data_IF_142848343635
#
_entry.id   IF_142848343635
#
_cell.length_a   1.000
_cell.length_b   1.000
_cell.length_c   1.000
_cell.angle_alpha   90.00
_cell.angle_beta   90.00
_cell.angle_gamma   90.00
#
_symmetry.space_group_name_H-M   'P 1'
#
loop_
_entity.id
_entity.type
_entity.pdbx_description
1 polymer ?
#
# COMPACT_ATOMS: atom_id res chain seq x y z
N UNK A 1 9.50 7.58 -1.11
CA UNK A 1 8.88 6.00 -1.78
C UNK A 1 9.65 5.16 -0.96
N UNK A 2 9.83 3.75 -0.83
CA UNK A 2 10.36 3.13 -0.73
C UNK A 2 10.84 2.73 -2.48
N UNK A 3 12.28 2.06 -2.22
CA UNK A 3 12.49 1.43 -3.41
C UNK A 3 11.92 0.89 -4.31
N UNK A 4 11.76 1.29 -5.42
CA UNK A 4 10.77 0.44 -6.29
C UNK A 4 11.13 -0.27 -7.10
N UNK A 5 10.71 -1.39 -7.21
CA UNK A 5 10.95 -2.53 -7.77
C UNK A 5 9.77 -2.82 -8.84
N UNK A 6 10.76 -3.07 -10.60
CA UNK A 6 10.06 -2.93 -11.73
C UNK A 6 10.56 -4.09 -12.05
N UNK A 7 9.65 -5.24 -12.65
CA UNK A 7 10.00 -6.38 -12.94
C UNK A 7 10.45 -7.34 -12.73
N UNK A 8 10.21 -7.97 -11.94
CA UNK A 8 10.36 -9.30 -11.48
C UNK A 8 9.70 -10.48 -12.29
N UNK A 9 10.47 -10.61 -13.20
CA UNK A 9 9.91 -11.90 -13.92
C UNK A 9 11.59 -12.57 -14.32
N UNK A 10 12.10 -13.76 -13.93
CA UNK A 10 13.04 -14.49 -14.38
C UNK A 10 14.05 -14.41 -15.36
N UNK A 11 13.53 -14.45 -16.42
CA UNK A 11 14.17 -14.05 -17.66
C UNK A 11 14.00 -12.52 -18.12
N UNK A 12 13.37 -11.81 -17.65
CA UNK A 12 13.21 -10.27 -18.76
C UNK A 12 13.96 -9.00 -17.98
N UNK A 13 14.91 -8.25 -18.78
CA UNK A 13 15.90 -7.47 -17.70
C UNK A 13 14.75 -6.05 -16.79
N UNK A 14 15.27 -5.46 -15.91
CA UNK A 14 15.10 -4.58 -15.75
C UNK A 14 15.18 -3.37 -16.15
N UNK A 15 14.17 -2.27 -16.23
CA UNK A 15 14.23 -0.69 -17.01
C UNK A 15 15.37 -0.16 -16.57
N UNK A 16 16.21 -0.08 -17.55
CA UNK A 16 17.69 0.64 -17.52
C UNK A 16 17.20 2.02 -16.72
N UNK A 17 16.67 3.12 -17.01
CA UNK A 17 16.37 4.11 -16.08
C UNK A 17 16.37 3.85 -14.72
N UNK A 18 15.86 3.09 -13.89
CA UNK A 18 15.97 2.46 -12.76
C UNK A 18 17.31 3.05 -11.91
N UNK A 19 18.05 2.24 -12.59
CA UNK A 19 19.85 2.29 -12.28
C UNK A 19 19.83 3.27 -11.37
N UNK A 20 20.03 4.61 -12.33
CA UNK A 20 20.02 6.18 -12.06
C UNK A 20 19.24 6.70 -11.19
N UNK A 21 17.75 5.95 -10.57
CA UNK A 21 17.03 6.51 -10.02
C UNK A 21 16.29 5.16 -9.01
N UNK A 22 16.35 4.84 -8.15
CA UNK A 22 15.26 4.23 -6.88
C UNK A 22 14.42 4.34 -6.64
N UNK A 23 14.09 5.91 -7.01
CA UNK A 23 12.89 6.00 -7.02
C UNK A 23 11.97 7.13 -8.36
N UNK A 24 11.29 6.39 -8.78
CA UNK A 24 10.86 7.01 -9.89
C UNK A 24 9.49 7.76 -9.76
N UNK A 25 9.48 8.88 -10.47
CA UNK A 25 7.88 9.64 -10.45
C UNK A 25 6.81 8.74 -10.79
N UNK A 26 5.61 9.26 -10.86
CA UNK A 26 4.11 8.43 -11.00
C UNK A 26 4.49 8.28 -12.60
N UNK A 27 4.89 9.41 -13.48
CA UNK A 27 4.69 9.13 -14.93
C UNK A 27 5.87 8.02 -15.56
N UNK A 28 7.32 8.07 -14.80
CA UNK A 28 7.65 7.20 -15.30
C UNK A 28 7.50 5.83 -14.83
N UNK A 29 6.68 5.50 -13.85
CA UNK A 29 5.88 4.17 -13.67
C UNK A 29 5.17 3.98 -14.66
N UNK A 30 4.40 4.77 -15.06
CA UNK A 30 2.99 4.92 -16.32
C UNK A 30 3.57 4.78 -17.39
N UNK A 31 4.73 5.10 -17.87
CA UNK A 31 5.53 4.93 -19.11
C UNK A 31 6.18 3.40 -18.78
N UNK A 32 6.68 3.10 -17.80
CA UNK A 32 7.10 1.51 -17.89
C UNK A 32 5.63 0.44 -17.65
N UNK A 33 4.62 0.80 -16.73
CA UNK A 33 3.63 -0.13 -16.90
C UNK A 33 2.54 -0.36 -18.20
N UNK A 34 2.76 0.79 -19.25
CA UNK A 34 3.29 0.60 -20.32
C UNK A 34 3.36 -0.42 -21.59
N UNK A 35 5.17 0.14 -21.08
CA UNK A 35 5.77 -0.59 -22.35
C UNK A 35 5.85 -2.50 -21.57
N UNK A 36 5.47 -2.45 -20.11
CA UNK A 36 5.46 -3.77 -19.67
C UNK A 36 4.48 -4.70 -20.43
N UNK A 37 3.25 -3.67 -20.59
CA UNK A 37 1.90 -4.19 -21.23
C UNK A 37 1.78 -4.78 -22.29
N UNK A 38 2.54 -4.16 -23.09
CA UNK A 38 3.15 -3.64 -24.84
C UNK A 38 4.03 -5.32 -24.35
N UNK A 39 5.47 -5.09 -24.26
CA UNK A 39 5.96 -6.63 -24.32
C UNK A 39 5.52 -7.61 -24.17
N UNK A 40 4.62 -7.56 -22.74
CA UNK A 40 3.80 -8.89 -22.41
C UNK A 40 2.68 -9.62 -23.13
N UNK A 41 2.16 -8.76 -24.42
CA UNK A 41 1.09 -8.61 -25.30
C UNK A 41 0.05 -9.08 -24.50
N UNK A 42 -0.72 -8.38 -23.36
CA UNK A 42 -1.73 -8.17 -22.64
C UNK A 42 -2.58 -7.39 -22.92
N UNK A 43 -2.38 -6.30 -23.45
CA UNK A 43 -3.18 -5.28 -24.08
C UNK A 43 -4.48 -5.81 -24.93
N UNK A 44 -4.34 -6.70 -25.96
CA UNK A 44 -5.62 -7.52 -26.58
C UNK A 44 -6.63 -7.98 -25.51
N UNK A 45 -6.20 -8.42 -24.58
CA UNK A 45 -7.17 -9.04 -23.30
C UNK A 45 -7.15 -8.07 -22.41
N UNK A 46 -7.11 -6.91 -22.70
CA UNK A 46 -8.02 -5.22 -21.62
C UNK A 46 -8.67 -5.27 -22.41
N UNK A 47 -9.67 -4.83 -21.27
CA UNK A 47 -11.08 -3.84 -21.69
C UNK A 47 -11.23 -2.61 -21.04
N UNK A 48 -10.94 -1.38 -21.46
CA UNK A 48 -10.54 -0.45 -20.38
C UNK A 48 -12.05 -0.03 -21.06
N UNK A 49 -12.57 1.22 -20.05
CA UNK A 49 -13.93 2.11 -20.03
C UNK A 49 -15.10 0.70 -19.62
N UNK A 50 -14.57 -0.58 -18.83
CA UNK A 50 -15.65 -1.58 -19.07
C UNK A 50 -15.86 -1.82 -17.52
N UNK A 51 -16.75 -1.51 -16.52
CA UNK A 51 -17.41 -2.38 -15.33
C UNK A 51 -18.09 -3.63 -15.51
N UNK A 52 -17.69 -4.29 -14.49
CA UNK A 52 -18.43 -5.76 -14.15
C UNK A 52 -18.87 -5.81 -13.00
N UNK A 53 -20.55 -5.86 -13.53
CA UNK A 53 -21.92 -5.07 -12.36
C UNK A 53 -22.24 -6.41 -11.47
N UNK A 54 -22.21 -7.24 -11.66
CA UNK A 54 -22.83 -8.29 -11.40
C UNK A 54 -22.34 -9.80 -11.84
N UNK A 55 -22.05 -10.82 -10.86
CA UNK A 55 -21.98 -12.09 -11.33
C UNK A 55 -22.47 -13.25 -10.70
N UNK A 56 -23.03 -14.07 -11.73
CA UNK A 56 -23.86 -15.51 -11.85
C UNK A 56 -22.96 -16.13 -11.62
N UNK A 57 -23.20 -17.32 -10.47
CA UNK A 57 -22.86 -18.40 -9.96
C UNK A 57 -24.00 -19.45 -11.01
N UNK A 58 -23.12 -20.35 -12.78
CA UNK A 58 -24.23 -21.67 -13.12
C UNK A 58 -23.59 -22.74 -12.69
N UNK A 59 -24.81 -23.06 -12.58
CA UNK A 59 -24.71 -25.13 -12.26
C UNK A 59 -24.92 -25.38 -10.90
N UNK A 60 -25.11 -26.56 -10.38
CA UNK A 60 -25.69 -26.88 -9.22
C UNK A 60 -24.50 -27.93 -8.26
N UNK A 61 -23.39 -28.65 -8.85
CA UNK A 61 -22.32 -29.19 -8.46
C UNK A 61 -20.90 -28.08 -8.38
N UNK A 62 -20.22 -28.40 -7.30
CA UNK A 62 -19.02 -27.88 -7.20
C UNK A 62 -18.36 -27.59 -7.81
N UNK A 63 -18.03 -28.71 -8.85
CA UNK A 63 -16.85 -29.17 -9.69
C UNK A 63 -17.34 -28.76 -10.98
N UNK A 64 -18.64 -28.48 -11.52
CA UNK A 64 -19.20 -27.63 -12.58
C UNK A 64 -19.17 -26.57 -13.08
N UNK A 65 -19.47 -26.18 -11.65
CA UNK A 65 -19.85 -24.79 -12.05
C UNK A 65 -19.11 -23.83 -13.17
N UNK A 66 -20.20 -22.88 -13.31
CA UNK A 66 -19.26 -21.56 -14.06
C UNK A 66 -19.61 -19.90 -13.72
N UNK A 67 -18.94 -19.00 -14.47
CA UNK A 67 -20.01 -17.66 -14.11
C UNK A 67 -20.06 -17.07 -15.17
N UNK A 68 -21.25 -15.90 -14.87
CA UNK A 68 -21.83 -14.89 -15.64
C UNK A 68 -21.62 -13.89 -15.57
N UNK A 69 -20.51 -13.07 -15.66
CA UNK A 69 -20.67 -11.79 -15.15
C UNK A 69 -21.05 -10.71 -16.33
N UNK A 70 -22.08 -10.23 -15.98
CA UNK A 70 -22.17 -8.56 -16.42
C UNK A 70 -21.23 -7.69 -16.99
N UNK A 71 -20.94 -6.80 -18.51
CA UNK A 71 -20.37 -5.97 -18.09
C UNK A 71 -20.75 -4.90 -18.86
N UNK A 72 -20.32 -3.66 -18.23
CA UNK A 72 -20.75 -2.65 -19.36
C UNK A 72 -19.55 -1.77 -19.37
N UNK A 73 -19.40 -1.57 -21.07
CA UNK A 73 -18.31 -1.37 -21.44
C UNK A 73 -19.14 0.39 -21.82
N UNK A 74 -18.32 1.36 -21.42
CA UNK A 74 -18.78 3.04 -21.68
C UNK A 74 -19.46 2.83 -23.49
N UNK A 75 -20.63 3.48 -23.65
CA UNK A 75 -21.08 3.57 -25.05
C UNK A 75 -21.37 2.53 -25.61
N UNK A 76 -21.71 0.89 -25.06
CA UNK A 76 -22.11 0.17 -25.71
C UNK A 76 -23.19 -0.98 -24.35
N UNK A 77 -24.15 -1.46 -25.24
CA UNK A 77 -25.14 -2.26 -24.43
C UNK A 77 -24.25 -3.32 -23.32
N UNK A 78 -24.98 -3.69 -22.00
CA UNK A 78 -24.62 -4.61 -21.49
C UNK A 78 -24.18 -5.93 -22.34
N UNK A 79 -22.89 -6.78 -22.12
CA UNK A 79 -22.86 -8.26 -22.27
C UNK A 79 -22.86 -9.02 -21.16
N UNK A 80 -23.07 -9.94 -21.09
CA UNK A 80 -22.57 -11.46 -20.40
C UNK A 80 -21.45 -11.98 -20.79
N UNK A 81 -20.47 -12.34 -20.07
CA UNK A 81 -19.27 -12.68 -20.24
C UNK A 81 -19.12 -14.30 -19.81
N UNK A 82 -18.90 -15.58 -20.03
CA UNK A 82 -18.98 -16.73 -19.45
C UNK A 82 -17.58 -17.07 -19.27
N UNK A 83 -17.35 -17.17 -18.04
CA UNK A 83 -16.06 -17.76 -17.75
C UNK A 83 -15.98 -19.14 -16.88
N UNK A 84 -15.07 -19.31 -16.12
CA UNK A 84 -14.72 -20.79 -15.67
C UNK A 84 -13.85 -20.31 -14.39
N UNK A 85 -13.38 -19.04 -14.28
CA UNK A 85 -13.18 -18.78 -12.81
C UNK A 85 -12.99 -17.17 -13.17
N UNK A 86 -13.52 -16.25 -11.88
CA UNK A 86 -13.36 -15.20 -11.95
C UNK A 86 -12.27 -14.45 -10.77
N UNK A 87 -11.18 -13.88 -10.79
CA UNK A 87 -10.03 -13.34 -9.94
C UNK A 87 -10.27 -11.33 -10.22
N UNK A 88 -10.67 -11.08 -8.98
CA UNK A 88 -10.27 -9.50 -8.54
C UNK A 88 -9.40 -9.18 -7.79
N UNK A 89 -8.73 -8.19 -8.38
CA UNK A 89 -7.57 -7.24 -8.11
C UNK A 89 -7.68 -5.86 -7.73
N UNK A 90 -8.52 -5.64 -6.87
CA UNK A 90 -9.04 -4.19 -6.97
C UNK A 90 -8.38 -3.00 -6.04
N UNK A 91 -7.26 -3.57 -5.36
CA UNK A 91 -6.59 -2.85 -4.76
C UNK A 91 -7.25 -2.42 -3.32
N UNK A 92 -6.80 -1.62 -1.81
CA UNK A 92 -7.35 -1.58 -1.16
C UNK A 92 -7.42 0.41 -0.75
N UNK A 93 -6.68 1.10 -1.88
CA UNK A 93 -6.95 1.97 -1.62
C UNK A 93 -7.38 3.24 -2.77
N UNK A 94 -9.10 2.71 -2.83
CA UNK A 94 -10.19 2.86 -3.73
C UNK A 94 -11.01 3.84 -3.36
N UNK A 95 -11.24 3.93 -1.97
CA UNK A 95 -12.14 4.73 -1.18
C UNK A 95 -11.67 5.93 -0.29
N UNK A 96 -11.22 6.91 -0.56
CA UNK A 96 -10.79 7.85 -0.03
C UNK A 96 -11.58 8.25 1.72
N UNK A 97 -11.03 8.34 2.46
CA UNK A 97 -11.88 8.68 3.64
C UNK A 97 -12.40 10.68 4.40
N UNK A 98 -13.82 10.59 4.25
CA UNK A 98 -13.70 12.09 3.93
C UNK A 98 -13.90 12.41 5.54
N UNK A 99 -13.16 13.29 5.66
CA UNK A 99 -13.56 14.10 6.70
C UNK A 99 -14.04 15.98 6.35
N UNK A 100 -14.88 16.38 7.00
CA UNK A 100 -15.41 17.91 7.40
C UNK A 100 -14.86 18.38 8.36
N UNK A 101 -14.76 19.50 8.47
CA UNK A 101 -14.08 20.27 9.49
C UNK A 101 -15.18 21.55 9.68
N UNK A 102 -15.58 21.79 10.67
CA UNK A 102 -16.64 23.33 11.12
C UNK A 102 -15.65 24.70 10.44
N UNK A 103 -16.63 25.27 9.68
CA UNK A 103 -16.00 26.46 9.07
C UNK A 103 -15.43 26.40 7.65
N UNK A 104 -15.26 25.29 6.85
CA UNK A 104 -14.60 25.25 5.63
C UNK A 104 -15.00 25.84 4.48
N UNK A 105 -16.50 26.38 5.06
CA UNK A 105 -16.97 27.47 3.77
C UNK A 105 -16.59 28.58 4.56
N UNK A 106 -15.77 28.98 5.27
CA UNK A 106 -15.48 30.43 5.66
C UNK A 106 -13.52 30.21 5.39
N UNK A 107 -12.79 29.43 4.92
CA UNK A 107 -11.72 29.47 5.12
C UNK A 107 -11.14 29.61 4.00
N UNK A 108 -10.31 30.91 3.58
CA UNK A 108 -9.76 31.41 2.43
C UNK A 108 -8.88 31.06 1.39
N UNK A 109 -8.57 29.46 1.87
CA UNK A 109 -7.64 28.99 1.37
C UNK A 109 -7.64 27.57 0.88
N UNK A 110 -6.97 27.07 -0.03
CA UNK A 110 -7.88 25.61 -0.32
C UNK A 110 -7.68 24.29 0.74
N UNK A 111 -8.94 23.70 0.63
CA UNK A 111 -9.43 22.76 1.23
C UNK A 111 -9.62 21.43 0.33
N UNK A 112 -8.75 20.30 0.56
CA UNK A 112 -8.14 19.73 -0.79
C UNK A 112 -7.73 17.89 -0.28
N UNK A 113 -8.18 16.91 -1.14
CA UNK A 113 -7.65 15.99 -0.68
C UNK A 113 -6.13 15.83 -1.17
N UNK A 114 -5.22 15.44 -0.48
CA UNK A 114 -4.02 15.67 -1.12
C UNK A 114 -3.69 14.51 -2.21
N UNK A 115 -4.61 13.83 -2.68
CA UNK A 115 -4.86 12.50 -3.97
C UNK A 115 -4.91 12.69 -4.84
N UNK A 116 -4.30 11.76 -6.07
CA UNK A 116 -5.15 11.68 -7.49
C UNK A 116 -4.77 12.78 -8.32
N UNK A 117 -3.72 13.78 -7.99
CA UNK A 117 -3.68 14.76 -8.67
C UNK A 117 -4.69 15.96 -8.40
N UNK A 118 -5.02 16.01 -7.25
CA UNK A 118 -6.16 16.80 -7.43
C UNK A 118 -6.26 18.44 -7.05
N UNK A 119 -5.44 18.37 -7.13
CA UNK A 119 -4.56 19.86 -6.44
C UNK A 119 -3.15 20.51 -6.98
N UNK A 120 -3.21 21.89 -7.81
CA UNK A 120 -1.99 22.50 -7.97
C UNK A 120 -0.43 22.98 -7.12
N UNK A 121 0.20 22.12 -6.96
CA UNK A 121 1.29 22.36 -6.05
C UNK A 121 1.71 23.64 -5.89
N UNK A 122 1.98 24.52 -7.56
CA UNK A 122 2.65 25.43 -7.36
C UNK A 122 1.67 26.60 -6.42
N UNK A 123 0.19 26.23 -5.69
CA UNK A 123 0.07 27.28 -4.92
C UNK A 123 -0.14 27.12 -3.37
N UNK A 124 0.95 26.58 -3.04
CA UNK A 124 1.84 26.15 -1.44
C UNK A 124 3.10 26.94 -1.49
N UNK A 125 3.20 27.53 -3.03
CA UNK A 125 5.00 28.39 -2.72
C UNK A 125 4.64 29.62 -1.90
N UNK A 126 5.76 29.65 -0.73
CA UNK A 126 5.94 30.60 0.06
C UNK A 126 4.58 30.67 0.98
N UNK A 127 4.03 29.69 0.84
CA UNK A 127 2.67 29.26 1.59
C UNK A 127 2.74 28.70 3.47
N UNK A 128 1.96 28.83 3.99
CA UNK A 128 2.06 27.58 5.38
C UNK A 128 0.83 26.82 4.25
N UNK A 129 1.46 25.67 4.99
CA UNK A 129 0.16 23.98 4.50
C UNK A 129 0.31 23.90 5.49
N UNK A 130 -1.11 23.23 5.90
CA UNK A 130 -1.22 21.93 6.56
C UNK A 130 -1.69 20.69 6.51
N UNK A 131 -0.87 19.24 6.47
CA UNK A 131 -1.45 18.09 6.04
C UNK A 131 -1.65 17.44 7.32
N UNK A 132 -2.84 16.87 6.74
CA UNK A 132 -3.95 16.27 8.06
C UNK A 132 -3.21 14.84 7.62
N UNK A 133 -2.98 13.77 8.87
CA UNK A 133 -2.79 12.57 8.97
C UNK A 133 -1.29 12.38 8.71
N UNK A 134 -1.14 10.98 9.42
CA UNK A 134 0.48 10.95 9.46
C UNK A 134 0.94 9.79 8.64
N UNK A 135 0.35 8.97 7.38
CA UNK A 135 0.76 7.78 7.09
C UNK A 135 1.58 7.84 5.49
N UNK A 136 1.68 7.28 4.79
CA UNK A 136 2.64 7.52 3.90
C UNK A 136 2.60 8.65 3.14
N UNK A 137 1.17 8.58 2.64
CA UNK A 137 0.69 10.04 1.55
C UNK A 137 0.98 11.06 1.77
N UNK A 138 0.86 11.25 3.45
CA UNK A 138 1.28 12.72 4.29
C UNK A 138 3.16 12.67 4.20
N UNK A 139 3.64 11.91 4.27
CA UNK A 139 5.11 11.93 4.66
C UNK A 139 5.64 12.38 2.55
N UNK A 140 5.04 11.79 1.67
CA UNK A 140 4.60 11.98 0.42
C UNK A 140 5.10 13.89 0.07
N UNK A 141 3.60 13.71 0.35
CA UNK A 141 3.21 15.19 0.34
C UNK A 141 4.18 16.33 1.42
N UNK A 142 4.57 15.92 2.44
CA UNK A 142 5.59 16.54 2.71
C UNK A 142 7.14 17.38 1.99
N UNK A 143 7.29 15.67 1.02
CA UNK A 143 8.45 16.35 0.03
C UNK A 143 7.71 16.96 -1.22
N UNK A 144 6.13 17.26 -1.26
CA UNK A 144 5.95 17.72 -2.69
C UNK A 144 5.87 19.12 -2.02
N UNK A 145 5.67 19.62 -1.29
CA UNK A 145 5.39 20.77 -0.36
C UNK A 145 6.64 21.37 -0.52
N UNK A 146 7.78 20.89 -0.21
CA UNK A 146 9.19 21.21 0.12
C UNK A 146 9.87 21.24 -1.57
N UNK A 147 9.43 20.66 -1.88
CA UNK A 147 10.24 20.77 -3.86
C UNK A 147 9.21 21.68 -4.67
N UNK A 148 8.44 21.98 -4.08
CA UNK A 148 7.26 23.24 -4.61
C UNK A 148 7.43 24.90 -3.15
N UNK A 149 8.48 24.65 -2.77
CA UNK A 149 8.92 26.12 -1.53
C UNK A 149 8.12 26.12 -0.79
N UNK A 150 6.88 25.40 0.13
CA UNK A 150 5.86 25.97 0.97
C UNK A 150 7.07 26.57 1.98
N UNK A 151 6.49 27.63 2.95
CA UNK A 151 7.24 28.11 3.72
C UNK A 151 6.97 27.36 4.81
N UNK A 152 5.82 26.67 5.46
CA UNK A 152 5.97 25.74 6.70
C UNK A 152 5.13 24.84 5.81
N UNK A 153 5.24 23.36 6.52
CA UNK A 153 3.96 22.33 6.41
C UNK A 153 3.88 21.99 8.03
N UNK A 154 2.38 21.94 8.39
CA UNK A 154 2.53 21.60 9.84
C UNK A 154 1.65 19.86 9.31
N UNK A 155 2.13 19.24 9.69
CA UNK A 155 1.37 17.33 9.60
C UNK A 155 0.51 17.31 10.82
N UNK A 156 -0.52 17.53 10.87
CA UNK A 156 -1.37 17.41 11.70
C UNK A 156 -1.80 16.26 12.09
N UNK A 157 -1.76 15.27 13.47
CA UNK A 157 -2.60 13.72 12.94
C UNK A 157 -2.64 13.44 14.52
N UNK A 158 -4.20 12.37 14.23
CA UNK A 158 -4.17 11.87 15.80
C UNK A 158 -2.97 11.21 16.91
N UNK A 159 -2.40 10.70 16.20
CA UNK A 159 -1.32 9.82 16.76
C UNK A 159 0.24 9.44 15.42
N UNK A 160 1.23 9.79 15.92
CA UNK A 160 2.12 9.84 14.96
C UNK A 160 2.49 8.23 14.23
N UNK A 161 2.74 7.99 13.16
CA UNK A 161 2.88 6.59 12.73
C UNK A 161 4.75 6.76 12.49
N UNK A 162 4.90 5.22 12.64
CA UNK A 162 6.71 5.23 11.78
C UNK A 162 6.72 5.84 10.44
N UNK A 163 7.46 6.60 10.22
CA UNK A 163 8.09 7.51 9.10
C UNK A 163 9.33 6.47 8.70
N UNK A 164 9.76 5.94 7.66
CA UNK A 164 11.09 5.30 7.28
C UNK A 164 11.72 5.54 6.38
N UNK A 165 13.32 5.96 6.34
CA UNK A 165 14.18 6.31 5.82
C UNK A 165 14.13 5.22 4.64
N UNK A 166 15.08 6.32 3.64
CA UNK A 166 14.82 5.25 2.11
C UNK A 166 15.95 4.51 2.27
N UNK A 167 16.77 4.52 3.10
CA UNK A 167 18.05 3.36 3.22
C UNK A 167 17.72 2.36 3.81
N UNK A 168 16.85 2.74 4.60
CA UNK A 168 15.96 1.19 5.73
C UNK A 168 15.21 0.49 4.67
N UNK A 169 14.52 1.02 4.22
CA UNK A 169 14.12 0.75 3.24
C UNK A 169 14.42 -0.38 2.18
N UNK A 170 15.80 0.18 1.42
CA UNK A 170 16.72 -0.58 0.88
C UNK A 170 17.22 -1.72 1.03
N UNK A 171 17.64 -1.69 2.74
CA UNK A 171 18.66 -2.52 3.53
C UNK A 171 17.10 -3.90 3.50
N UNK A 172 16.10 -3.73 3.81
CA UNK A 172 14.99 -4.64 3.74
C UNK A 172 14.74 -5.18 2.98
N UNK A 173 14.78 -4.51 1.46
CA UNK A 173 14.41 -5.49 0.42
C UNK A 173 15.56 -5.93 -0.11
N UNK A 174 16.64 -5.64 -0.31
CA UNK A 174 18.13 -6.24 -0.25
C UNK A 174 18.66 -7.52 0.49
N UNK A 175 17.67 -7.76 1.54
CA UNK A 175 17.81 -9.05 2.29
C UNK A 175 17.41 -10.12 1.95
N UNK A 176 18.23 -11.12 1.92
CA UNK A 176 16.98 -12.84 1.49
C UNK A 176 16.18 -13.07 2.10
N UNK A 177 16.66 -13.33 4.01
CA UNK A 177 15.87 -13.73 5.52
C UNK A 177 15.59 -12.25 5.47
N UNK A 178 14.12 -12.20 6.15
CA UNK A 178 13.02 -11.31 7.00
C UNK A 178 14.26 -10.59 7.91
N UNK A 179 14.07 -9.42 7.67
CA UNK A 179 14.72 -8.50 8.62
C UNK A 179 13.99 -8.30 10.18
N UNK A 180 14.36 -8.33 11.18
CA UNK A 180 14.01 -8.22 12.51
C UNK A 180 13.30 -6.84 12.53
N UNK A 181 12.15 -6.51 13.44
CA UNK A 181 11.40 -4.98 13.84
C UNK A 181 12.69 -4.42 14.44
N UNK A 182 13.40 -5.16 15.42
CA UNK A 182 14.65 -4.61 16.09
C UNK A 182 15.62 -3.66 15.16
N UNK A 183 16.10 -4.91 14.29
CA UNK A 183 16.89 -4.06 13.49
C UNK A 183 16.50 -2.67 12.42
N UNK A 184 15.47 -3.77 12.10
CA UNK A 184 13.70 -2.39 11.61
C UNK A 184 14.99 -1.19 12.19
N UNK A 185 14.09 -0.87 13.56
CA UNK A 185 13.78 0.63 14.33
C UNK A 185 15.60 0.94 14.21
N UNK A 186 16.82 0.09 14.65
CA UNK A 186 18.18 0.61 14.77
C UNK A 186 18.52 1.28 13.43
N UNK A 187 18.13 0.58 12.79
CA UNK A 187 18.79 1.32 11.59
C UNK A 187 18.08 2.48 11.02
N UNK A 188 16.75 2.70 11.12
CA UNK A 188 16.33 4.07 11.51
C UNK A 188 16.73 5.06 12.68
N UNK A 189 17.45 4.63 13.44
CA UNK A 189 18.16 5.59 14.21
C UNK A 189 18.79 6.99 13.67
N UNK A 190 19.71 6.66 13.06
CA UNK A 190 20.40 7.84 12.27
C UNK A 190 19.65 9.58 11.95
N UNK A 191 18.60 9.00 11.34
CA UNK A 191 17.03 9.69 10.82
C UNK A 191 16.52 10.39 12.14
N UNK A 192 16.28 9.44 12.87
CA UNK A 192 15.27 9.77 14.14
C UNK A 192 15.82 10.70 15.11
N UNK A 193 17.53 10.35 15.22
CA UNK A 193 18.43 11.37 15.69
C UNK A 193 18.26 12.69 15.28
N UNK A 194 18.41 12.67 14.36
CA UNK A 194 18.23 13.98 13.46
C UNK A 194 17.37 14.64 13.70
N UNK A 195 16.11 13.96 14.49
CA UNK A 195 14.86 15.48 14.30
C UNK A 195 14.75 15.34 15.92
N UNK A 196 15.28 14.76 16.84
CA UNK A 196 15.41 14.84 18.51
C UNK A 196 14.16 13.60 18.29
N UNK A 197 13.88 12.37 18.19
CA UNK A 197 12.67 11.38 18.09
C UNK A 197 13.23 9.95 18.91
N UNK A 198 12.73 9.52 20.01
CA UNK A 198 12.91 8.30 20.34
C UNK A 198 11.97 7.12 19.46
N UNK A 199 12.33 6.74 18.23
CA UNK A 199 11.51 5.61 17.69
C UNK A 199 11.15 4.63 18.38
N UNK A 200 11.45 4.04 19.01
CA UNK A 200 11.06 3.41 19.99
C UNK A 200 9.76 3.96 21.09
N UNK A 201 9.57 4.88 21.31
CA UNK A 201 8.97 5.45 22.18
C UNK A 201 7.24 6.16 21.30
N UNK A 202 7.65 5.37 20.49
CA UNK A 202 5.97 5.40 19.38
C UNK A 202 4.77 4.16 20.02
N UNK A 203 3.56 4.56 19.65
CA UNK A 203 2.86 4.00 20.40
C UNK A 203 2.64 2.33 19.61
N UNK A 204 3.42 2.47 18.44
CA UNK A 204 3.11 1.20 17.17
C UNK A 204 4.40 0.71 17.84
N UNK A 205 5.09 0.77 18.56
CA UNK A 205 6.47 0.10 18.95
C UNK A 205 5.83 -0.81 19.97
N UNK A 206 5.66 -2.36 20.01
CA UNK A 206 5.57 -3.22 21.46
C UNK A 206 6.62 -3.99 21.62
N UNK A 207 7.42 -3.85 22.47
CA UNK A 207 8.58 -3.90 22.72
C UNK A 207 8.67 -4.47 24.75
N UNK A 208 9.89 -5.58 24.58
CA UNK A 208 10.08 -5.81 26.06
C UNK A 208 11.21 -4.81 27.01
N UNK A 209 11.35 -4.41 27.85
CA UNK A 209 12.40 -3.48 28.71
C UNK A 209 13.17 -3.55 28.00
N UNK A 210 14.12 -4.66 27.48
CA UNK A 210 15.38 -5.25 27.07
C UNK A 210 15.73 -4.84 25.80
N UNK A 211 14.64 -4.66 24.93
CA UNK A 211 14.17 -3.93 23.45
C UNK A 211 14.54 -5.31 22.91
N UNK A 212 14.74 -6.41 22.97
CA UNK A 212 14.91 -7.44 22.18
C UNK A 212 13.78 -8.15 21.59
N UNK A 213 12.53 -8.06 21.72
CA UNK A 213 11.11 -8.84 20.82
C UNK A 213 10.81 -7.10 21.34
N UNK A 214 10.55 -7.30 19.55
CA UNK A 214 10.04 -5.78 18.84
C UNK A 214 8.69 -6.50 17.76
N UNK A 215 7.55 -5.62 18.16
CA UNK A 215 6.81 -6.20 17.26
C UNK A 215 6.15 -4.58 16.67
N UNK A 216 5.93 -4.14 15.48
CA UNK A 216 5.57 -2.72 15.43
C UNK A 216 4.35 -3.31 14.57
N UNK A 217 3.47 -2.17 15.08
CA UNK A 217 1.87 -2.24 15.30
C UNK A 217 1.19 -1.00 14.83
N UNK A 218 0.77 -0.58 13.24
CA UNK A 218 0.26 0.66 13.12
C UNK A 218 -0.53 0.60 12.10
N UNK A 219 -1.95 1.34 11.88
CA UNK A 219 -2.76 1.37 10.96
C UNK A 219 -2.60 2.26 9.96
N UNK A 220 -1.30 2.67 9.54
CA UNK A 220 -0.97 3.27 8.40
C UNK A 220 0.53 2.09 7.98
N UNK A 221 0.32 2.30 6.58
CA UNK A 221 1.58 2.07 6.24
C UNK A 221 2.68 2.70 6.53
N UNK A 222 4.55 2.20 6.24
CA UNK A 222 5.51 3.48 6.59
C UNK A 222 5.38 4.54 5.26
N UNK A 223 5.67 5.81 6.10
CA UNK A 223 5.82 7.12 5.09
C UNK A 223 7.19 6.96 4.50
N UNK A 224 7.63 5.91 3.60
CA UNK A 224 9.39 5.98 3.27
C UNK A 224 9.52 7.19 2.70
N UNK A 225 10.74 8.10 3.21
CA UNK A 225 11.37 9.02 2.71
C UNK A 225 12.20 10.07 3.34
N UNK A 226 13.16 10.34 3.10
CA UNK A 226 14.44 11.00 3.88
C UNK A 226 14.14 12.77 3.93
N UNK A 227 13.38 13.17 3.23
CA UNK A 227 12.84 14.57 2.81
C UNK A 227 11.82 15.15 4.03
N UNK A 228 11.07 14.40 4.49
CA UNK A 228 10.43 14.31 5.79
C UNK A 228 10.95 14.49 6.78
N UNK A 229 12.57 13.91 7.37
CA UNK A 229 13.43 13.85 8.29
C UNK A 229 13.99 15.00 8.11
N UNK A 230 14.41 15.64 6.93
CA UNK A 230 15.24 17.11 6.58
C UNK A 230 14.27 18.26 6.97
N UNK A 231 13.23 17.84 6.54
CA UNK A 231 12.77 18.98 6.42
C UNK A 231 12.01 19.23 7.82
N UNK A 232 11.73 18.40 8.54
CA UNK A 232 11.33 18.33 10.62
C UNK A 232 12.78 18.51 10.62
N UNK A 233 14.23 18.46 10.30
CA UNK A 233 15.52 18.86 11.08
C UNK A 233 15.58 20.28 10.77
N UNK A 234 15.53 21.10 9.21
CA UNK A 234 15.53 22.31 9.14
C UNK A 234 14.56 23.17 9.71
N UNK A 235 13.23 22.33 10.37
CA UNK A 235 12.40 23.55 10.77
C UNK A 235 11.26 23.48 9.61
N UNK A 236 11.27 23.49 8.86
CA UNK A 236 10.25 23.30 7.40
C UNK A 236 8.71 22.60 7.83
N UNK A 237 8.97 21.20 8.74
CA UNK A 237 7.79 20.96 8.59
C UNK A 237 7.98 21.03 10.05
N UNK A 238 6.09 20.64 10.78
CA UNK A 238 6.30 20.36 12.09
C UNK A 238 5.62 19.11 12.16
N UNK A 239 5.50 18.20 12.69
CA UNK A 239 5.22 16.80 13.20
C UNK A 239 3.74 17.02 14.81
N UNK A 240 2.58 17.47 14.70
CA UNK A 240 1.62 17.63 15.53
C UNK A 240 0.97 16.53 16.26
N UNK A 241 0.86 16.19 17.42
CA UNK A 241 -0.15 15.21 17.85
C UNK A 241 -1.66 16.47 18.13
N UNK A 242 -2.31 16.35 17.26
CA UNK A 242 -3.98 17.39 17.67
C UNK A 242 -4.56 17.06 16.84
N UNK A 243 -6.07 17.46 16.94
CA UNK A 243 -7.13 17.32 15.70
C UNK A 243 -7.46 18.73 15.69
N UNK A 244 -7.72 18.75 14.63
CA UNK A 244 -8.84 20.07 13.93
C UNK A 244 -10.35 20.03 14.65
N UNK A 245 -10.17 21.41 15.08
CA UNK A 245 -11.63 21.74 16.04
C UNK A 245 -12.43 22.52 14.86
N UNK A 246 -11.55 23.41 14.00
CA UNK A 246 -12.19 24.18 13.22
C UNK A 246 -11.97 24.91 12.37
N UNK A 247 -11.73 25.58 11.14
CA UNK A 247 -10.88 26.15 10.50
C UNK A 247 -11.86 27.48 10.30
N UNK A 248 -10.98 28.96 9.84
CA UNK A 248 -11.56 30.05 10.00
C UNK A 248 -10.47 31.12 9.13
N UNK A 249 -11.22 31.86 8.32
CA UNK A 249 -10.16 32.73 7.09
C UNK A 249 -8.64 32.18 6.65
N UNK A 250 -7.46 32.48 7.48
CA UNK A 250 -6.67 31.30 6.91
C UNK A 250 -5.87 30.78 8.43
N UNK A 251 -6.77 30.58 9.01
CA UNK A 251 -6.16 29.94 10.32
C UNK A 251 -6.96 28.47 10.99
N UNK A 252 -6.01 27.77 10.70
CA UNK A 252 -6.72 26.50 11.82
C UNK A 252 -6.38 26.65 13.63
N UNK A 253 -7.89 26.25 14.10
CA UNK A 253 -8.05 25.98 15.16
C UNK A 253 -7.72 24.75 15.50
N UNK A 254 -6.54 24.18 16.72
CA UNK A 254 -6.30 22.63 16.99
C UNK A 254 -7.40 22.42 18.38
N UNK A 255 -7.65 21.29 18.88
CA UNK A 255 -8.27 20.84 19.57
C UNK A 255 -7.48 20.85 21.31
N UNK A 256 -6.51 21.57 21.04
CA UNK A 256 -5.63 21.60 22.29
C UNK A 256 -5.58 23.53 22.52
N UNK A 257 -6.27 23.84 21.67
CA UNK A 257 -6.20 25.45 21.63
C UNK A 257 -5.63 26.06 20.74
N UNK A 258 -4.37 25.48 20.12
CA UNK A 258 -3.32 26.20 19.64
C UNK A 258 -4.01 26.15 18.06
N UNK A 259 -3.49 27.47 17.56
CA UNK A 259 -3.76 28.18 16.37
C UNK A 259 -2.36 27.89 15.37
N UNK A 260 -2.68 27.62 14.38
CA UNK A 260 -1.87 27.96 12.92
C UNK A 260 -2.60 28.55 12.23
N UNK A 261 -1.82 29.80 12.20
CA UNK A 261 -2.13 31.06 11.27
C UNK A 261 -1.43 31.21 9.80
N UNK A 262 -2.30 31.96 9.13
CA UNK A 262 -1.57 31.96 8.13
C UNK A 262 -1.52 31.00 6.70
N UNK A 263 -2.42 29.82 7.04
CA UNK A 263 -2.49 28.65 6.31
C UNK A 263 -3.04 28.36 5.13
N UNK A 264 -2.53 28.80 3.76
CA UNK A 264 -2.85 29.00 2.55
C UNK A 264 -3.22 27.59 1.93
N UNK A 265 -3.24 26.31 2.29
CA UNK A 265 -3.68 25.53 1.84
C UNK A 265 -3.88 24.12 3.26
N UNK A 266 -4.87 23.38 2.89
CA UNK A 266 -5.06 22.19 3.96
C UNK A 266 -5.39 21.20 2.81
N UNK A 267 -4.17 20.01 3.28
CA UNK A 267 -4.31 18.28 2.20
C UNK A 267 -4.50 17.67 2.92
N UNK A 268 -5.94 17.38 3.05
CA UNK A 268 -6.46 15.51 3.66
C UNK A 268 -6.11 14.41 3.32
N UNK A 269 -5.41 14.22 4.02
CA UNK A 269 -4.86 12.64 3.74
C UNK A 269 -4.99 11.48 4.72
N UNK A 270 -6.63 11.37 5.02
CA UNK A 270 -6.97 10.69 5.86
C UNK A 270 -6.84 8.92 5.63
N UNK A 271 -6.55 9.09 4.84
CA UNK A 271 -6.20 7.47 4.36
C UNK A 271 -7.13 6.74 3.29
N UNK A 272 -7.69 5.58 3.75
CA UNK A 272 -8.99 4.85 2.39
C UNK A 272 -9.54 3.99 3.05
N UNK A 273 -10.82 3.15 2.88
CA UNK A 273 -11.30 1.95 2.76
C UNK A 273 -11.52 1.62 1.50
N UNK A 274 -11.60 0.45 1.73
CA UNK A 274 -12.03 -0.87 0.29
C UNK A 274 -13.61 -0.15 0.06
N UNK A 275 -13.90 -0.81 -0.80
CA UNK A 275 -15.08 -0.47 -1.95
C UNK A 275 -16.19 -2.11 -1.44
N UNK A 276 -16.82 -1.84 -0.49
CA UNK A 276 -18.43 -2.92 -0.66
C UNK A 276 -19.29 -3.31 -1.84
N UNK A 277 -19.01 -2.41 -2.85
CA UNK A 277 -18.75 -3.24 -4.35
C UNK A 277 -18.34 -4.19 -4.46
N UNK A 278 -16.80 -4.51 -3.88
CA UNK A 278 -16.10 -5.62 -4.86
C UNK A 278 -16.82 -6.87 -3.58
N UNK A 279 -17.34 -6.70 -2.72
CA UNK A 279 -17.93 -8.21 -1.76
C UNK A 279 -19.37 -8.26 -2.43
N UNK A 280 -20.13 -7.61 -3.02
CA UNK A 280 -21.59 -7.89 -3.57
C UNK A 280 -21.50 -8.24 -4.90
N UNK A 281 -20.20 -7.50 -5.34
CA UNK A 281 -19.57 -7.95 -7.08
C UNK A 281 -19.76 -9.69 -6.73
N UNK A 282 -18.88 -9.84 -5.96
CA UNK A 282 -18.05 -11.64 -6.08
C UNK A 282 -19.08 -12.48 -5.12
N UNK A 283 -20.34 -11.68 -4.48
CA UNK A 283 -21.00 -12.01 -3.49
C UNK A 283 -20.47 -12.97 -1.82
N UNK A 284 -19.46 -12.22 -1.80
CA UNK A 284 -18.65 -12.41 -0.44
C UNK A 284 -19.82 -12.56 0.86
N UNK A 285 -19.41 -13.71 1.32
CA UNK A 285 -20.15 -14.47 2.91
C UNK A 285 -18.61 -14.01 3.74
N UNK A 286 -18.12 -15.33 3.19
CA UNK A 286 -16.63 -15.09 3.65
C UNK A 286 -15.51 -15.32 3.18
N UNK A 287 -14.83 -14.91 3.35
CA UNK A 287 -13.10 -14.66 2.59
C UNK A 287 -12.41 -15.65 3.33
N UNK A 288 -12.07 -17.34 2.90
CA UNK A 288 -11.21 -18.20 3.48
C UNK A 288 -10.19 -18.00 2.64
N UNK A 289 -9.47 -17.90 3.08
CA UNK A 289 -7.71 -17.61 3.31
C UNK A 289 -8.13 -16.17 2.02
N UNK A 290 -7.75 -16.08 0.67
CA UNK A 290 -7.88 -15.41 -0.71
C UNK A 290 -9.32 -15.55 -1.26
N UNK A 291 -9.95 -16.72 -0.74
CA UNK A 291 -11.09 -17.21 -1.87
C UNK A 291 -12.59 -16.99 -1.56
N UNK A 292 -13.39 -16.64 -2.02
CA UNK A 292 -14.79 -16.40 -1.75
C UNK A 292 -15.40 -17.63 -1.65
N UNK A 293 -16.21 -17.50 -0.43
CA UNK A 293 -16.57 -19.12 0.10
C UNK A 293 -15.92 -20.04 -0.53
N UNK A 294 -15.18 -20.25 -0.13
CA UNK A 294 -13.91 -21.32 -0.34
C UNK A 294 -13.90 -22.00 -1.68
N UNK A 295 -14.49 -20.87 -2.84
CA UNK A 295 -14.54 -21.72 -3.68
C UNK A 295 -12.94 -21.18 -5.08
N UNK A 296 -11.96 -22.07 -4.97
CA UNK A 296 -10.81 -22.19 -5.71
C UNK A 296 -10.72 -21.41 -6.78
N UNK A 297 -12.00 -21.32 -7.45
CA UNK A 297 -12.01 -20.25 -8.68
C UNK A 297 -12.76 -18.83 -8.78
N UNK A 298 -12.64 -18.61 -7.17
CA UNK A 298 -13.40 -16.89 -7.17
C UNK A 298 -12.36 -16.94 -6.12
N UNK A 299 -11.86 -15.62 -6.52
CA UNK A 299 -10.49 -15.25 -6.05
C UNK A 299 -10.36 -13.86 -6.06
N UNK A 300 -10.12 -13.51 -4.83
CA UNK A 300 -10.01 -11.82 -4.42
C UNK A 300 -8.58 -11.66 -3.61
N UNK A 301 -8.02 -11.06 -3.85
CA UNK A 301 -6.90 -10.46 -3.25
C UNK A 301 -6.76 -9.03 -3.44
N UNK A 302 -5.97 -8.02 -2.34
CA UNK A 302 -6.01 -6.70 -2.13
C UNK A 302 -4.77 -6.49 -1.07
N UNK A 303 -4.16 -5.36 -0.89
CA UNK A 303 -2.95 -5.13 0.28
C UNK A 303 -3.42 -5.50 1.17
N UNK A 304 -2.59 -6.82 2.17
CA UNK A 304 -3.05 -6.40 3.48
C UNK A 304 -2.93 -4.98 4.08
N UNK A 305 -3.81 -4.32 4.96
CA UNK A 305 -3.72 -3.47 5.27
C UNK A 305 -3.01 -3.30 6.88
N UNK A 306 -2.53 -2.30 7.27
CA UNK A 306 -1.36 -2.04 8.55
C UNK A 306 -0.29 -2.98 8.51
N UNK A 307 0.59 -2.11 9.46
CA UNK A 307 1.80 -2.70 9.88
C UNK A 307 1.35 -3.72 11.33
N UNK A 308 1.44 -5.01 10.74
CA UNK A 308 1.64 -5.68 12.17
C UNK A 308 2.47 -6.84 11.72
N UNK A 309 3.79 -6.67 12.41
CA UNK A 309 4.96 -7.29 11.85
C UNK A 309 6.08 -7.51 12.62
N UNK A 310 6.59 -8.59 13.36
CA UNK A 310 8.00 -9.10 14.30
C UNK A 310 9.10 -8.80 13.39
N UNK A 311 9.17 -8.83 11.87
CA UNK A 311 9.55 -9.51 10.80
C UNK A 311 9.40 -8.91 9.85
N UNK A 312 9.79 -7.77 8.94
CA UNK A 312 10.25 -7.45 7.89
C UNK A 312 10.99 -8.12 6.38
N UNK A 313 9.84 -8.98 5.61
CA UNK A 313 10.57 -9.31 4.28
C UNK A 313 10.80 -8.51 3.03
N UNK A 314 10.11 -7.21 2.71
CA UNK A 314 9.46 -6.56 2.20
C UNK A 314 8.84 -5.09 2.41
N UNK A 315 9.01 -3.95 1.84
CA UNK A 315 8.24 -2.58 1.91
C UNK A 315 8.05 -2.33 0.68
N UNK A 316 7.89 -3.05 -0.35
CA UNK A 316 7.06 -3.17 -1.54
C UNK A 316 6.44 -4.18 -1.45
N UNK A 317 4.90 -3.92 -2.56
CA UNK A 317 3.65 -4.65 -2.97
C UNK A 317 4.24 -6.08 -3.87
N UNK A 318 5.05 -5.64 -4.65
CA UNK A 318 5.09 -6.43 -5.99
C UNK A 318 5.47 -7.92 -5.90
N UNK A 319 6.74 -8.40 -4.29
CA UNK A 319 6.60 -9.66 -4.49
C UNK A 319 5.66 -10.47 -3.99
N UNK A 320 4.15 -9.80 -3.48
CA UNK A 320 3.67 -10.18 -3.00
C UNK A 320 2.30 -10.44 -3.79
N UNK A 321 2.43 -9.20 -4.94
CA UNK A 321 1.38 -9.24 -5.60
C UNK A 321 1.58 -10.35 -6.87
N UNK A 322 3.05 -11.00 -7.03
CA UNK A 322 3.43 -11.78 -7.49
C UNK A 322 2.98 -13.69 -7.33
N UNK A 323 3.50 -13.65 -6.18
CA UNK A 323 3.42 -14.71 -5.03
C UNK A 323 1.57 -15.24 -5.18
N UNK A 324 0.56 -13.99 -5.39
CA UNK A 324 -0.78 -14.03 -5.05
C UNK A 324 -1.24 -14.25 -6.13
N UNK A 325 -0.71 -13.72 -7.25
CA UNK A 325 -1.19 -14.44 -8.90
C UNK A 325 -0.70 -15.56 -9.05
N UNK A 326 0.63 -16.07 -8.84
CA UNK A 326 1.42 -17.28 -9.41
C UNK A 326 0.39 -18.57 -7.94
N UNK A 327 -0.33 -17.98 -7.31
CA UNK A 327 -0.63 -18.81 -6.60
C UNK A 327 -2.46 -19.17 -6.99
N UNK A 328 -2.81 -18.18 -7.49
CA UNK A 328 -4.30 -18.75 -7.97
C UNK A 328 -4.27 -19.06 -9.55
N UNK A 329 -3.34 -18.97 -10.45
CA UNK A 329 -2.62 -19.39 -11.71
C UNK A 329 -2.67 -21.15 -11.03
N UNK A 330 -2.03 -21.34 -10.19
CA UNK A 330 -1.23 -22.44 -9.42
C UNK A 330 -2.90 -23.59 -9.44
N UNK A 331 -3.73 -22.99 -8.63
CA UNK A 331 -4.97 -23.51 -7.82
C UNK A 331 -5.46 -24.05 -9.04
N UNK A 332 -5.78 -22.99 -10.46
CA UNK A 332 -6.89 -22.89 -11.83
C UNK A 332 -6.13 -24.13 -12.44
N UNK A 333 -4.83 -24.55 -12.58
CA UNK A 333 -3.85 -25.46 -13.49
C UNK A 333 -4.30 -26.50 -12.80
N UNK A 334 -3.99 -27.25 -11.32
CA UNK A 334 -4.27 -27.75 -10.31
C UNK A 334 -5.43 -27.73 -9.25
N UNK A 335 -6.55 -28.45 -9.83
CA UNK A 335 -7.39 -28.06 -8.80
C UNK A 335 -7.62 -28.89 -7.93
N UNK A 336 -7.08 -30.16 -8.09
CA UNK A 336 -6.78 -31.21 -6.85
C UNK A 336 -5.77 -30.62 -5.67
N UNK A 337 -4.69 -29.77 -6.00
CA UNK A 337 -4.26 -29.22 -4.94
C UNK A 337 -5.02 -28.38 -3.90
N UNK A 338 -6.16 -27.93 -4.44
CA UNK A 338 -7.16 -26.95 -3.29
C UNK A 338 -8.14 -28.39 -2.39
N UNK A 339 -8.35 -29.51 -2.51
CA UNK A 339 -8.49 -30.58 -1.69
C UNK A 339 -8.28 -30.48 -0.42
N UNK A 340 -6.23 -30.82 -0.37
CA UNK A 340 -6.03 -30.48 1.13
C UNK A 340 -6.22 -29.13 1.45
N UNK A 341 -6.46 -28.13 0.73
CA UNK A 341 -6.47 -26.68 1.80
C UNK A 341 -7.87 -26.49 2.30
N UNK A 342 -9.30 -27.52 1.73
CA UNK A 342 -10.20 -27.12 1.74
C UNK A 342 -10.66 -28.28 2.90
N UNK A 343 -10.16 -29.40 3.07
CA UNK A 343 -10.60 -30.38 3.85
C UNK A 343 -9.70 -29.83 5.59
N UNK A 344 -8.44 -29.25 5.82
CA UNK A 344 -7.72 -29.05 6.28
C UNK A 344 -8.91 -27.59 7.60
N UNK A 345 -9.38 -27.19 6.96
CA UNK A 345 -9.88 -25.72 7.36
C UNK A 345 -8.87 -25.02 7.77
N UNK A 346 -7.84 -24.77 7.51
CA UNK A 346 -6.42 -23.97 8.31
C UNK A 346 -6.36 -22.63 8.17
N UNK A 347 -6.97 -22.33 6.66
CA UNK A 347 -6.48 -20.89 6.36
C UNK A 347 -7.39 -19.96 7.37
N UNK A 348 -7.32 -18.64 7.62
CA UNK A 348 -7.86 -16.97 8.08
C UNK A 348 -9.46 -17.32 7.51
N UNK A 349 -10.32 -16.92 8.09
CA UNK A 349 -11.86 -16.51 8.03
C UNK A 349 -11.98 -14.97 7.84
N UNK A 350 -12.23 -14.32 7.32
CA UNK A 350 -12.68 -13.06 7.04
C UNK A 350 -13.56 -12.88 7.14
N UNK A 351 -14.83 -12.09 7.73
CA UNK A 351 -16.10 -11.46 7.04
C UNK A 351 -16.04 -9.89 6.84
N UNK A 352 -16.84 -8.93 6.35
CA UNK A 352 -16.81 -7.74 6.40
C UNK A 352 -17.38 -7.18 7.54
N UNK A 353 -16.74 -6.23 8.01
CA UNK A 353 -16.62 -5.50 9.99
C UNK A 353 -17.64 -4.07 9.05
N UNK A 354 -18.77 -3.93 9.34
CA UNK A 354 -20.12 -2.86 8.74
C UNK A 354 -19.81 -1.63 9.45
N UNK A 355 -19.23 -1.85 11.00
CA UNK A 355 -19.21 -1.13 12.17
C UNK A 355 -17.46 -0.11 11.70
N UNK A 356 -16.68 -0.70 11.46
CA UNK A 356 -15.17 -0.04 10.86
C UNK A 356 -15.66 0.11 9.11
N UNK A 357 -16.55 0.07 8.66
CA UNK A 357 -16.76 0.01 7.00
C UNK A 357 -15.49 -0.63 6.59
N UNK A 358 -15.47 -1.89 6.92
CA UNK A 358 -14.22 -2.43 5.98
C UNK A 358 -14.59 -3.88 5.52
N UNK A 359 -14.89 -4.30 3.90
CA UNK A 359 -15.01 -5.19 3.59
C UNK A 359 -14.53 -6.34 3.31
N UNK A 360 -15.41 -7.29 3.53
CA UNK A 360 -14.51 -8.54 3.79
C UNK A 360 -13.23 -8.96 2.95
N UNK A 361 -13.32 -8.75 2.02
CA UNK A 361 -11.53 -8.53 0.72
C UNK A 361 -10.77 -7.72 1.51
N UNK A 362 -10.85 -6.90 2.56
CA UNK A 362 -10.08 -5.84 3.24
C UNK A 362 -9.45 -6.89 4.51
N UNK A 363 -8.28 -7.37 4.51
CA UNK A 363 -7.66 -8.28 5.46
C UNK A 363 -6.87 -7.37 6.04
N UNK A 364 -6.47 -7.43 7.13
CA UNK A 364 -4.96 -7.27 7.56
C UNK A 364 -3.76 -8.28 7.32
N UNK A 365 -2.35 -7.78 7.69
CA UNK A 365 -1.43 -8.52 7.94
C UNK A 365 -1.19 -9.94 8.30
N UNK A 366 -2.05 -9.79 9.41
CA UNK A 366 -1.71 -11.67 10.33
C UNK A 366 -2.36 -12.29 9.13
N UNK A 367 -3.61 -11.88 8.66
CA UNK A 367 -4.51 -13.06 7.67
C UNK A 367 -3.16 -13.18 6.44
N UNK A 368 -2.88 -12.52 5.62
CA UNK A 368 -1.99 -12.41 4.41
C UNK A 368 -0.84 -13.53 4.74
N UNK A 369 -0.02 -13.39 5.83
CA UNK A 369 0.95 -13.71 6.72
C UNK A 369 0.75 -15.12 6.63
N UNK A 370 -0.78 -15.72 7.86
CA UNK A 370 -0.96 -16.94 7.65
C UNK A 370 -1.48 -17.54 6.51
N UNK A 371 -2.05 -17.30 5.36
CA UNK A 371 -2.65 -17.68 4.39
C UNK A 371 -1.25 -18.18 3.39
N UNK A 372 -0.19 -17.29 3.50
CA UNK A 372 1.02 -17.73 2.70
C UNK A 372 1.94 -19.07 3.46
N UNK A 373 2.07 -18.93 4.54
CA UNK A 373 2.42 -19.93 5.40
C UNK A 373 1.82 -21.25 5.42
N UNK A 374 -0.03 -21.20 5.45
CA UNK A 374 -0.32 -22.64 5.08
C UNK A 374 -0.33 -22.85 3.64
N UNK A 375 -0.16 -21.84 2.71
CA UNK A 375 -0.19 -22.58 1.34
C UNK A 375 1.38 -23.21 1.56
N UNK A 376 2.48 -22.67 1.90
CA UNK A 376 3.67 -22.74 1.39
C UNK A 376 3.64 -24.35 2.41
N UNK A 377 3.29 -24.38 3.43
CA UNK A 377 2.82 -25.78 4.30
C UNK A 377 2.27 -27.02 3.43
N UNK A 378 0.77 -26.34 3.12
CA UNK A 378 -0.11 -27.75 1.87
C UNK A 378 0.25 -28.17 0.42
N UNK A 379 0.72 -27.34 -0.14
CA UNK A 379 0.62 -27.12 -1.34
C UNK A 379 2.43 -27.63 -1.95
N UNK A 380 2.76 -28.25 -1.97
CA UNK A 380 4.12 -28.54 -2.37
C UNK A 380 4.56 -27.67 -3.73
N UNK A 381 3.70 -27.76 -4.71
CA UNK A 381 4.08 -27.07 -6.09
C UNK A 381 4.40 -25.52 -5.85
N UNK A 382 3.19 -24.82 -4.73
CA UNK A 382 3.12 -23.24 -4.14
C UNK A 382 4.50 -23.06 -3.67
N UNK A 383 5.07 -24.24 -2.39
CA UNK A 383 6.44 -23.95 -1.92
C UNK A 383 7.60 -23.97 -2.55
N UNK A 384 7.67 -24.85 -3.69
CA UNK A 384 8.62 -24.98 -4.62
C UNK A 384 8.61 -23.49 -5.90
N UNK A 385 7.52 -23.27 -5.92
CA UNK A 385 7.51 -22.15 -6.82
C UNK A 385 8.29 -21.17 -5.77
N UNK A 386 7.29 -20.28 -4.45
CA UNK A 386 8.03 -19.64 -3.74
C UNK A 386 9.73 -19.41 -3.21
N UNK A 387 9.85 -20.92 -3.35
CA UNK A 387 11.82 -21.00 -3.21
C UNK A 387 12.55 -20.39 -4.43
N UNK A 388 11.93 -20.49 -5.70
CA UNK A 388 12.29 -19.46 -6.99
C UNK A 388 11.92 -18.63 -6.82
N UNK A 389 10.81 -17.83 -6.74
CA UNK A 389 10.95 -16.57 -6.54
C UNK A 389 11.24 -15.41 -5.07
N UNK A 390 11.73 -15.98 -3.73
CA UNK A 390 11.98 -15.66 -2.90
C UNK A 390 13.50 -14.98 -3.25
N UNK A 391 14.39 -15.93 -3.97
CA UNK A 391 16.08 -15.14 -4.31
C UNK A 391 15.56 -14.07 -5.06
N UNK A 392 14.68 -13.93 -6.22
CA UNK A 392 14.29 -12.86 -7.24
C UNK A 392 14.25 -11.40 -6.70
N UNK A 393 13.52 -11.07 -5.36
CA UNK A 393 14.12 -10.22 -4.51
C UNK A 393 14.95 -9.49 -4.37
N UNK A 394 15.98 -9.71 -4.08
CA UNK A 394 16.90 -9.55 -3.65
C UNK A 394 18.14 -9.47 -4.41
N UNK A 395 18.02 -10.41 -5.71
CA UNK A 395 18.85 -10.61 -6.77
C UNK A 395 18.64 -9.14 -7.74
N UNK A 396 17.12 -8.93 -7.72
CA UNK A 396 16.78 -7.91 -8.39
C UNK A 396 17.08 -6.80 -8.02
N UNK A 397 17.22 -6.43 -6.48
CA UNK A 397 17.52 -5.58 -6.05
C UNK A 397 19.17 -4.87 -5.88
N UNK A 398 19.81 -6.29 -6.12
CA UNK A 398 21.34 -6.47 -6.07
C UNK A 398 21.50 -5.50 -7.39
N UNK A 399 21.38 -5.75 -8.26
CA UNK A 399 21.27 -6.20 -9.79
C UNK A 399 20.87 -4.50 -10.30
N UNK A 400 19.62 -4.01 -9.65
CA UNK A 400 19.45 -2.50 -10.20
C UNK A 400 20.40 -1.72 -9.33
N UNK A 401 19.75 -1.63 -8.20
CA UNK A 401 20.68 -0.84 -6.77
C UNK A 401 21.41 -1.64 -6.22
N UNK A 402 22.72 -1.64 -6.63
CA UNK A 402 24.28 -2.22 -5.64
C UNK A 402 24.51 -1.07 -4.70
N UNK A 403 24.75 -1.45 -3.61
CA UNK A 403 25.09 -0.62 -2.44
C UNK A 403 25.54 0.54 -2.84
N UNK A 404 26.79 0.35 -3.73
CA UNK A 404 27.59 1.55 -3.50
C UNK A 404 26.73 2.71 -5.05
N UNK A 405 26.02 2.19 -5.90
CA UNK A 405 24.91 2.68 -6.29
C UNK A 405 24.03 3.59 -5.69
N UNK A 406 23.46 2.85 -4.89
CA UNK A 406 22.18 3.35 -3.77
C UNK A 406 22.94 3.82 -3.23
N UNK A 407 24.06 4.01 -2.75
CA UNK A 407 24.87 5.12 -1.67
C UNK A 407 25.05 6.20 -2.43
N UNK A 408 25.71 6.57 -3.73
CA UNK A 408 25.20 7.43 -4.40
C UNK A 408 24.34 8.20 -4.54
N UNK A 409 23.54 7.48 -5.10
CA UNK A 409 22.02 8.14 -5.61
C UNK A 409 21.31 8.92 -4.16
N UNK A 410 21.96 7.81 -3.09
CA UNK A 410 21.51 9.06 -1.67
C UNK A 410 22.46 10.23 -1.36
N UNK A 411 23.73 10.36 -1.99
CA UNK A 411 24.87 11.53 -2.21
C UNK A 411 24.57 12.24 -2.31
N UNK A 412 23.45 12.41 -3.89
CA UNK A 412 23.36 12.79 -4.83
C UNK A 412 22.45 13.93 -4.63
N UNK A 413 21.52 13.16 -3.55
CA UNK A 413 20.03 14.19 -3.29
C UNK A 413 18.81 13.89 -4.16
N UNK A 414 19.19 12.76 -4.96
CA UNK A 414 18.40 12.39 -6.15
C UNK A 414 16.34 11.99 -6.09
#
# INVERSE_FOLDING_TARGET
MGVYHLEYHETHGWPAWAYDNPWPSRDKLMEHFQDVSERYGILPYVRLNTSANTLNVVGKEYWSQSYEVTLKTKGKEEEVFKAASVSLFPGNLTNPKRVTYPGEDTFLGDIVYGISNNFDYAKVCDNNVMIVGSGAFAVENVRTCVEFRAKKVYMVCRRKTISMPRLTSWFINQSLEAISARLTLESMTPMYDLIGVDQWSYYSVITNEARTNVTIKQKARFGIGDVYFLAMACGYCEHIVDDTKRVSGSTVHLVSGRKLEEVGSILKLCGFNGEFANDRLLKIKELYGWWVNRDYRRYIVAEPIFVDAGNFGSTSFSPGAISWTETQAHLLMYPKDWEPLWDSNCFPVHEADEENNRPAYVVEALHGSLCGLTLGAMVRGIAERGAVTGPLKRQRQLEIHPPEQFLACCASGM
#
